data_IF_277980498771
#
_entry.id   IF_277980498771
#
_cell.length_a   1.000
_cell.length_b   1.000
_cell.length_c   1.000
_cell.angle_alpha   90.00
_cell.angle_beta   90.00
_cell.angle_gamma   90.00
#
_symmetry.space_group_name_H-M   'P 1'
#
loop_
_entity.id
_entity.type
_entity.pdbx_description
1 polymer ?
#
# COMPACT_ATOMS: atom_id res chain seq x y z
N UNK A 1 23.21 -2.34 15.27
CA UNK A 1 21.48 -2.73 15.06
C UNK A 1 21.76 -3.86 14.23
N UNK A 2 20.44 -5.08 14.93
CA UNK A 2 20.52 -6.19 14.50
C UNK A 2 20.14 -6.28 13.20
N UNK A 3 21.19 -7.59 12.18
CA UNK A 3 20.55 -7.57 11.02
C UNK A 3 19.28 -7.75 10.76
N UNK A 4 18.30 -8.51 11.65
CA UNK A 4 16.59 -8.44 11.83
C UNK A 4 16.32 -6.78 11.59
N UNK A 5 17.03 -6.16 12.39
CA UNK A 5 16.03 -4.51 12.45
C UNK A 5 16.77 -3.93 11.11
N UNK A 6 17.55 -4.43 10.40
CA UNK A 6 18.09 -3.71 8.94
C UNK A 6 17.39 -4.25 8.28
N UNK A 7 16.56 -5.56 7.92
CA UNK A 7 15.65 -5.98 7.09
C UNK A 7 14.71 -5.51 7.14
N UNK A 8 13.89 -5.16 8.97
CA UNK A 8 12.67 -4.97 8.75
C UNK A 8 12.72 -3.37 8.54
N UNK A 9 13.32 -2.57 8.63
CA UNK A 9 13.57 -1.16 7.76
C UNK A 9 13.77 -0.86 6.49
N UNK A 10 14.26 -2.16 5.61
CA UNK A 10 14.25 -1.95 4.25
C UNK A 10 12.64 -2.65 4.10
N UNK A 11 11.90 -3.71 4.70
CA UNK A 11 10.55 -4.16 4.32
C UNK A 11 9.80 -3.01 4.63
N UNK A 12 9.97 -1.93 5.32
CA UNK A 12 9.15 -0.70 5.85
C UNK A 12 9.14 0.37 4.60
N UNK A 13 10.80 0.53 4.33
CA UNK A 13 10.66 1.69 2.94
C UNK A 13 9.79 0.43 1.58
N UNK A 14 10.17 -0.53 1.51
CA UNK A 14 9.29 -0.85 0.14
C UNK A 14 7.82 -1.00 0.84
N UNK A 15 7.32 -1.52 1.64
CA UNK A 15 5.49 -0.99 1.75
C UNK A 15 5.32 0.62 2.03
N UNK A 16 6.46 1.55 2.06
CA UNK A 16 6.22 2.61 1.21
C UNK A 16 5.84 3.00 0.28
N UNK A 17 6.79 2.49 -0.26
CA UNK A 17 6.87 2.86 -2.05
C UNK A 17 5.80 2.23 -2.69
N UNK A 18 5.31 0.81 -2.18
CA UNK A 18 4.39 0.36 -2.99
C UNK A 18 3.40 1.16 -2.55
N UNK A 19 2.79 1.18 -1.30
CA UNK A 19 1.82 2.24 -0.64
C UNK A 19 1.46 3.25 -1.44
N UNK A 20 2.51 4.14 -2.16
CA UNK A 20 2.80 5.07 -3.11
C UNK A 20 2.09 5.10 -4.40
N UNK A 21 3.01 4.49 -5.13
CA UNK A 21 2.56 3.90 -6.12
C UNK A 21 1.49 2.99 -6.06
N UNK A 22 0.35 2.40 -5.31
CA UNK A 22 -1.06 2.44 -5.74
C UNK A 22 -2.02 3.50 -5.15
N UNK A 23 -1.45 4.48 -4.60
CA UNK A 23 -2.41 5.74 -4.18
C UNK A 23 -2.09 6.50 -5.43
N UNK A 24 -0.98 6.28 -6.21
CA UNK A 24 -0.78 7.10 -7.51
C UNK A 24 -2.08 6.65 -8.25
N UNK A 25 -1.63 5.19 -8.61
CA UNK A 25 -2.39 4.41 -9.75
C UNK A 25 -3.99 4.47 -9.59
N UNK A 26 -4.46 4.61 -8.25
CA UNK A 26 -5.81 4.73 -7.76
C UNK A 26 -6.35 6.28 -8.17
N UNK A 27 -5.74 7.03 -7.69
CA UNK A 27 -5.79 8.87 -8.22
C UNK A 27 -5.73 8.63 -10.03
N UNK A 28 -4.73 7.87 -10.27
CA UNK A 28 -4.75 8.32 -11.98
C UNK A 28 -6.21 7.37 -12.35
N UNK A 29 -6.16 6.26 -11.79
CA UNK A 29 -7.80 5.80 -12.38
C UNK A 29 -9.05 6.41 -12.08
N UNK A 30 -9.30 6.84 -10.60
CA UNK A 30 -10.06 7.85 -10.41
C UNK A 30 -10.73 8.97 -11.08
N UNK A 31 -9.54 9.48 -11.27
CA UNK A 31 -9.45 10.81 -12.42
C UNK A 31 -10.20 10.71 -13.86
N UNK A 32 -9.47 9.63 -14.65
CA UNK A 32 -10.08 8.78 -15.73
C UNK A 32 -11.04 7.68 -15.75
N UNK A 33 -11.53 7.94 -14.61
CA UNK A 33 -12.78 6.52 -14.66
C UNK A 33 -14.34 7.33 -15.26
N UNK A 34 -14.86 6.30 -16.10
CA UNK A 34 -16.59 6.15 -16.08
C UNK A 34 -17.03 5.17 -14.57
N UNK A 35 -17.75 6.24 -14.05
CA UNK A 35 -18.29 5.76 -12.79
C UNK A 35 -19.84 4.54 -13.43
N UNK A 36 -19.60 4.56 -14.98
CA UNK A 36 -20.62 3.55 -15.30
C UNK A 36 -19.65 1.85 -15.74
N UNK A 37 -18.58 1.95 -15.94
CA UNK A 37 -17.69 1.23 -16.44
C UNK A 37 -17.75 0.07 -15.42
N UNK A 38 -18.14 -1.27 -15.22
CA UNK A 38 -17.75 -2.22 -14.22
C UNK A 38 -16.36 -2.84 -14.03
N UNK A 39 -15.51 -2.11 -15.03
CA UNK A 39 -14.06 -3.15 -15.03
C UNK A 39 -13.17 -2.34 -14.25
N UNK A 40 -13.46 -1.05 -14.29
CA UNK A 40 -13.11 0.39 -13.70
C UNK A 40 -13.64 0.25 -12.33
N UNK A 41 -14.60 -0.01 -11.67
CA UNK A 41 -14.66 -0.06 -10.16
C UNK A 41 -14.75 -1.32 -9.74
N UNK A 42 -14.49 -2.54 -10.23
CA UNK A 42 -13.51 -3.44 -9.68
C UNK A 42 -12.49 -3.44 -9.84
N UNK A 43 -11.33 -2.49 -11.02
CA UNK A 43 -9.68 -2.20 -10.61
C UNK A 43 -10.09 -1.42 -9.31
N UNK A 44 -10.54 -0.39 -9.34
CA UNK A 44 -10.38 0.85 -8.53
C UNK A 44 -10.51 0.02 -7.21
N UNK A 45 -11.30 -1.04 -6.26
CA UNK A 45 -11.93 -1.68 -5.37
C UNK A 45 -11.09 -2.55 -5.15
N UNK A 46 -9.78 -2.96 -6.22
CA UNK A 46 -8.59 -3.99 -6.36
C UNK A 46 -7.86 -2.89 -5.61
N UNK A 47 -7.51 -2.36 -6.34
CA UNK A 47 -6.20 -1.21 -5.57
C UNK A 47 -6.24 -0.44 -4.02
N UNK A 48 -8.01 -0.64 -3.97
CA UNK A 48 -8.11 -0.13 -2.58
C UNK A 48 -8.09 -1.32 -1.78
N UNK A 49 -7.97 -2.38 -1.65
CA UNK A 49 -7.93 -3.59 -0.96
C UNK A 49 -6.41 -3.61 -0.80
N UNK A 50 -5.78 -3.90 -1.74
CA UNK A 50 -4.08 -3.45 -2.47
C UNK A 50 -3.85 -2.24 -1.15
N UNK A 51 -3.77 -1.39 -1.20
CA UNK A 51 -3.79 -0.09 -0.12
C UNK A 51 -3.80 -0.37 1.52
N UNK A 52 -4.85 -1.56 1.46
CA UNK A 52 -5.50 -1.40 2.89
C UNK A 52 -4.43 -3.08 3.58
N UNK A 53 -3.86 -3.92 2.79
CA UNK A 53 -3.12 -4.66 2.55
C UNK A 53 -1.68 -3.97 3.34
N UNK A 54 -1.56 -3.49 2.38
CA UNK A 54 0.16 -2.72 2.37
C UNK A 54 0.03 -1.97 3.71
N UNK A 55 -1.33 -1.11 4.04
CA UNK A 55 -1.03 -0.42 5.23
C UNK A 55 -0.82 -1.28 6.36
N UNK A 56 -1.96 -2.23 6.00
CA UNK A 56 -1.69 -3.41 7.83
C UNK A 56 -0.41 -3.96 7.49
N UNK A 57 0.22 -4.63 6.64
CA UNK A 57 1.61 -4.78 6.91
C UNK A 57 2.74 -3.97 7.51
N UNK A 58 2.56 -2.91 7.22
CA UNK A 58 2.75 -1.47 7.25
C UNK A 58 3.12 -1.15 8.85
N UNK A 59 1.92 -0.80 9.64
CA UNK A 59 1.55 -1.29 10.68
C UNK A 59 2.18 -2.17 11.59
N UNK A 60 2.11 -3.47 11.07
CA UNK A 60 2.44 -4.36 11.57
C UNK A 60 4.15 -4.52 12.16
N UNK A 61 4.39 -4.10 10.79
CA UNK A 61 6.16 -4.03 10.86
C UNK A 61 6.80 -2.86 11.66
N UNK A 62 5.63 -1.61 11.93
CA UNK A 62 5.98 -0.70 13.03
C UNK A 62 6.12 -1.56 14.42
N UNK A 63 5.05 -2.11 14.72
CA UNK A 63 4.66 -2.66 15.94
C UNK A 63 6.05 -3.62 15.92
N UNK A 64 6.60 -4.40 15.24
CA UNK A 64 7.50 -5.20 15.54
C UNK A 64 8.96 -4.55 16.13
N UNK A 65 8.91 -3.31 15.42
CA UNK A 65 10.06 -2.60 15.66
C UNK A 65 9.81 -1.09 16.91
N UNK A 66 8.69 -1.71 17.59
CA UNK A 66 8.76 -1.41 18.91
C UNK A 66 7.96 0.65 18.88
N UNK A 67 7.72 0.87 17.42
CA UNK A 67 7.35 2.10 16.93
C UNK A 67 5.46 2.13 17.19
N UNK A 68 5.29 2.62 17.92
CA UNK A 68 3.43 2.51 17.94
C UNK A 68 2.92 3.98 17.89
#
# INVERSE_FOLDING_TARGET
>A
MTEEGAVLEELMDYLGEASGSIRASRRLLAEHASDDDPGHLRLLARLSEALDATERASREARRQRGIG
#
